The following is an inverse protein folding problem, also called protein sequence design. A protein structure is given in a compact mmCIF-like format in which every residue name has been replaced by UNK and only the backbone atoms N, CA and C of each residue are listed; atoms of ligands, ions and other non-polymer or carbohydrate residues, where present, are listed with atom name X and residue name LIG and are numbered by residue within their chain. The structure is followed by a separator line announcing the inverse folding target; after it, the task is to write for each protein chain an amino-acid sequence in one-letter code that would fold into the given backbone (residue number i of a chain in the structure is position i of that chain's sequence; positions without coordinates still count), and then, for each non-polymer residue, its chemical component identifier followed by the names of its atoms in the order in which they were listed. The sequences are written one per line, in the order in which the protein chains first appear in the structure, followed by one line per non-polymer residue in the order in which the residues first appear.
data_IF_460889252389
#
_entry.id   IF_460889252389
#
_cell.length_a   1.000
_cell.length_b   1.000
_cell.length_c   1.000
_cell.angle_alpha   90.00
_cell.angle_beta   90.00
_cell.angle_gamma   90.00
#
_symmetry.space_group_name_H-M   'P 1'
#
loop_
_entity.id
_entity.type
_entity.pdbx_description
1 polymer ?
#
# COMPACT_ATOMS: atom_id res chain seq x y z
N UNK A 1 -11.60 37.14 23.85
CA UNK A 1 -10.30 38.27 23.27
C UNK A 1 -10.49 37.48 21.87
N UNK A 2 -11.04 38.62 20.62
CA UNK A 2 -11.12 38.78 19.77
C UNK A 2 -9.94 39.15 18.82
N UNK A 3 -9.25 38.19 17.81
CA UNK A 3 -8.20 38.70 17.60
C UNK A 3 -8.98 39.27 15.79
N UNK A 4 -8.95 41.02 15.97
CA UNK A 4 -9.36 41.51 14.18
C UNK A 4 -8.46 40.95 13.20
N UNK A 5 -9.16 40.07 12.23
CA UNK A 5 -8.19 40.07 11.39
C UNK A 5 -7.94 41.68 10.32
N UNK A 6 -6.34 41.53 10.01
CA UNK A 6 -6.07 43.01 9.44
C UNK A 6 -6.92 42.80 7.77
N UNK A 7 -7.68 43.60 7.46
CA UNK A 7 -7.71 43.88 6.08
C UNK A 7 -6.35 44.46 4.90
N UNK A 8 -5.81 43.82 4.47
CA UNK A 8 -4.92 44.84 3.00
C UNK A 8 -5.86 44.95 2.08
N UNK A 9 -6.14 46.26 1.91
CA UNK A 9 -6.46 46.54 1.04
C UNK A 9 -5.16 47.03 -0.64
N UNK A 10 -5.28 46.51 -1.64
CA UNK A 10 -4.68 46.49 -2.57
C UNK A 10 -5.36 47.16 -3.81
N UNK A 11 -5.26 48.40 -3.36
CA UNK A 11 -5.26 49.51 -4.79
C UNK A 11 -4.14 49.40 -5.88
N UNK A 12 -4.84 49.24 -6.49
CA UNK A 12 -3.85 49.10 -8.12
C UNK A 12 -3.20 51.11 -8.46
N UNK A 13 -2.07 51.24 -8.17
CA UNK A 13 -1.47 52.64 -8.68
C UNK A 13 -1.55 53.04 -10.23
N UNK A 14 -2.78 53.54 -9.90
CA UNK A 14 -2.58 54.32 -11.77
C UNK A 14 -4.23 55.50 -11.54
N UNK A 15 -3.46 56.68 -11.43
CA UNK A 15 -3.99 57.86 -11.63
C UNK A 15 -5.01 58.11 -12.30
N UNK A 16 -6.56 58.03 -11.90
CA UNK A 16 -7.29 58.44 -13.20
C UNK A 16 -8.45 58.29 -13.43
N UNK A 17 -9.12 56.67 -12.96
CA UNK A 17 -10.29 56.53 -12.74
C UNK A 17 -10.74 55.96 -11.80
N UNK A 18 -11.81 56.60 -10.85
CA UNK A 18 -13.17 56.84 -10.18
C UNK A 18 -14.21 55.48 -10.56
N UNK A 19 -13.81 54.40 -10.91
CA UNK A 19 -14.77 53.30 -11.29
C UNK A 19 -14.71 52.15 -9.91
N UNK A 20 -15.69 52.24 -9.62
CA UNK A 20 -15.93 50.94 -8.85
C UNK A 20 -15.28 50.07 -8.09
N UNK A 21 -15.06 50.42 -6.96
CA UNK A 21 -14.64 49.28 -6.03
C UNK A 21 -15.44 48.26 -5.82
N UNK A 22 -15.62 47.27 -6.34
CA UNK A 22 -16.45 46.33 -6.17
C UNK A 22 -15.81 45.29 -5.28
N UNK A 23 -16.73 45.39 -3.81
CA UNK A 23 -16.08 44.33 -2.54
C UNK A 23 -16.54 42.82 -3.40
N UNK A 24 -15.23 42.12 -4.35
CA UNK A 24 -15.38 40.66 -4.62
C UNK A 24 -15.36 40.55 -2.55
N UNK A 25 -16.74 39.62 -2.58
CA UNK A 25 -16.88 39.28 -1.14
C UNK A 25 -15.59 37.87 -1.45
N UNK A 26 -15.12 37.72 -0.44
CA UNK A 26 -14.10 36.49 -0.48
C UNK A 26 -14.99 35.38 -0.27
N UNK A 27 -15.00 34.59 -0.86
CA UNK A 27 -15.71 32.91 -0.84
C UNK A 27 -15.17 32.82 0.63
N UNK A 28 -16.18 32.33 1.40
CA UNK A 28 -16.05 32.01 2.78
C UNK A 28 -14.87 30.64 2.80
N UNK A 29 -13.76 31.01 2.83
CA UNK A 29 -12.87 29.49 2.96
C UNK A 29 -13.84 28.48 3.79
N UNK A 30 -13.50 27.33 2.77
CA UNK A 30 -14.67 26.03 3.44
C UNK A 30 -13.84 25.69 4.31
N UNK A 31 -14.64 25.22 5.55
CA UNK A 31 -13.71 25.23 6.66
C UNK A 31 -12.38 23.72 6.31
N UNK A 32 -11.33 23.91 6.84
CA UNK A 32 -9.92 23.23 6.65
C UNK A 32 -10.16 21.69 6.98
N UNK A 33 -10.19 21.15 5.96
CA UNK A 33 -10.88 19.66 6.49
C UNK A 33 -9.51 19.13 7.62
N UNK A 34 -9.83 18.65 8.57
CA UNK A 34 -8.99 18.45 10.04
C UNK A 34 -8.21 17.33 9.21
N UNK A 35 -6.91 17.70 9.63
CA UNK A 35 -5.91 16.98 8.62
C UNK A 35 -5.71 15.39 8.73
N UNK A 36 -6.34 14.92 9.53
CA UNK A 36 -6.67 13.70 8.82
C UNK A 36 -7.54 12.76 7.68
N UNK A 37 -8.32 14.27 7.70
CA UNK A 37 -9.31 13.72 6.21
C UNK A 37 -8.52 14.44 5.04
N UNK A 38 -7.48 14.38 5.29
CA UNK A 38 -6.60 14.51 3.75
C UNK A 38 -7.10 13.70 2.80
N UNK A 39 -8.14 14.68 1.63
CA UNK A 39 -8.11 13.88 0.70
C UNK A 39 -7.46 14.71 -0.81
N UNK A 40 -6.34 13.88 -1.59
CA UNK A 40 -5.65 13.90 -2.69
C UNK A 40 -6.82 14.39 -3.75
N UNK A 41 -6.09 15.36 -4.17
CA UNK A 41 -6.75 16.53 -5.43
C UNK A 41 -6.81 15.39 -7.08
N UNK A 42 -6.73 14.24 -7.11
CA UNK A 42 -6.95 12.82 -7.79
C UNK A 42 -7.81 12.28 -7.87
N UNK A 43 -8.75 12.36 -8.62
CA UNK A 43 -9.63 11.84 -8.81
C UNK A 43 -9.91 10.30 -8.75
N UNK A 44 -10.41 9.81 -7.33
CA UNK A 44 -10.66 8.42 -7.37
C UNK A 44 -11.13 7.72 -8.81
N UNK A 45 -10.70 6.49 -8.92
CA UNK A 45 -10.92 5.82 -10.02
C UNK A 45 -11.69 4.52 -9.67
N UNK A 46 -13.09 4.51 -10.26
CA UNK A 46 -14.29 3.67 -9.92
C UNK A 46 -13.81 2.57 -9.92
N UNK A 47 -14.60 1.45 -8.64
CA UNK A 47 -14.04 0.57 -8.30
C UNK A 47 -14.51 -0.42 -9.73
N UNK A 48 -14.15 -1.91 -9.66
CA UNK A 48 -13.80 -2.94 -10.66
C UNK A 48 -15.40 -2.60 -10.92
N UNK A 49 -16.13 -3.06 -12.29
CA UNK A 49 -17.78 -3.33 -12.31
C UNK A 49 -18.21 -4.13 -11.98
N UNK A 50 -17.58 -5.14 -11.47
CA UNK A 50 -18.68 -5.97 -10.49
C UNK A 50 -18.82 -6.05 -9.30
N UNK A 51 -17.84 -5.10 -8.80
CA UNK A 51 -18.52 -4.61 -7.46
C UNK A 51 -19.58 -3.11 -7.21
N UNK A 52 -20.39 -3.29 -8.72
CA UNK A 52 -21.32 -1.93 -8.78
C UNK A 52 -22.38 -2.92 -9.13
N UNK A 53 -23.69 -1.90 -8.53
CA UNK A 53 -25.16 -2.88 -8.33
C UNK A 53 -25.93 -1.81 -9.38
N UNK A 54 -26.95 -2.28 -10.80
CA UNK A 54 -26.38 -3.66 -10.91
C UNK A 54 -24.93 -3.96 -11.93
N UNK A 55 -25.03 -5.63 -11.22
CA UNK A 55 -23.30 -5.42 -11.80
C UNK A 55 -23.08 -5.45 -13.35
N UNK A 56 -21.91 -4.73 -14.31
CA UNK A 56 -21.42 -4.61 -15.15
C UNK A 56 -20.68 -5.79 -15.48
N UNK A 57 -20.61 -6.24 -16.71
CA UNK A 57 -19.79 -8.11 -16.59
C UNK A 57 -18.83 -7.57 -17.82
N UNK A 58 -19.00 -6.46 -18.89
CA UNK A 58 -18.20 -6.62 -20.04
C UNK A 58 -17.70 -4.96 -19.15
N UNK A 59 -18.13 -4.02 -17.93
CA UNK A 59 -16.80 -3.24 -17.17
C UNK A 59 -15.75 -3.92 -16.42
N UNK A 60 -16.65 -5.42 -15.39
CA UNK A 60 -15.83 -5.73 -15.27
C UNK A 60 -14.62 -6.85 -15.81
N UNK A 61 -15.12 -7.02 -17.18
CA UNK A 61 -13.96 -7.88 -17.76
C UNK A 61 -12.88 -6.66 -18.51
N UNK A 62 -13.09 -5.39 -18.56
CA UNK A 62 -12.29 -4.27 -19.54
C UNK A 62 -11.50 -4.06 -18.08
N UNK A 63 -11.68 -4.04 -16.75
CA UNK A 63 -10.81 -4.06 -15.65
C UNK A 63 -9.73 -4.97 -15.88
N UNK A 64 -10.05 -6.13 -15.66
CA UNK A 64 -10.15 -7.55 -15.32
C UNK A 64 -8.27 -7.42 -16.29
N UNK A 65 -8.93 -7.47 -17.54
CA UNK A 65 -8.11 -7.63 -18.62
C UNK A 65 -7.18 -6.67 -19.09
N UNK A 66 -7.31 -5.24 -18.12
CA UNK A 66 -6.75 -3.95 -18.78
C UNK A 66 -5.98 -3.53 -17.65
N UNK A 67 -5.67 -1.74 -17.51
CA UNK A 67 -4.51 -1.21 -16.59
C UNK A 67 -5.35 -1.33 -15.11
N UNK A 68 -6.68 -2.10 -15.10
CA UNK A 68 -7.06 -2.08 -13.42
C UNK A 68 -6.77 -3.44 -12.64
N UNK A 69 -6.13 -4.50 -13.67
CA UNK A 69 -5.88 -5.36 -12.99
C UNK A 69 -4.44 -5.88 -13.33
N UNK A 70 -4.35 -6.60 -14.56
CA UNK A 70 -3.27 -7.36 -15.62
C UNK A 70 -2.35 -6.36 -15.51
N UNK A 71 -2.27 -5.17 -16.02
CA UNK A 71 -1.25 -4.41 -15.90
C UNK A 71 -1.00 -3.76 -15.17
N UNK A 72 -1.69 -3.90 -13.95
CA UNK A 72 -1.58 -2.87 -12.95
C UNK A 72 -0.02 -3.88 -12.11
N UNK A 73 -0.19 -3.55 -10.92
CA UNK A 73 0.82 -3.77 -9.70
C UNK A 73 0.15 -5.05 -9.50
N UNK A 74 -0.58 -5.19 -9.16
CA UNK A 74 -0.95 -7.17 -9.17
C UNK A 74 -0.50 -8.07 -10.55
N UNK A 75 -0.15 -7.75 -11.39
CA UNK A 75 0.49 -8.51 -12.52
C UNK A 75 1.95 -8.39 -11.96
N UNK A 76 2.39 -7.42 -11.29
CA UNK A 76 3.85 -7.74 -11.26
C UNK A 76 4.51 -8.23 -9.69
N UNK A 77 3.33 -8.63 -8.84
CA UNK A 77 3.06 -9.74 -7.91
C UNK A 77 3.33 -10.77 -7.81
N UNK A 78 2.16 -11.15 -8.98
CA UNK A 78 2.13 -12.53 -9.49
C UNK A 78 3.59 -13.11 -10.21
N UNK A 79 3.97 -12.26 -11.29
CA UNK A 79 5.41 -12.37 -11.98
C UNK A 79 6.16 -12.59 -10.60
N UNK A 80 6.23 -11.61 -9.77
CA UNK A 80 7.60 -11.64 -8.65
C UNK A 80 7.00 -13.29 -7.79
N UNK A 81 5.84 -13.63 -7.49
CA UNK A 81 5.15 -14.61 -7.10
C UNK A 81 5.65 -16.45 -7.64
N UNK A 82 5.51 -16.10 -8.68
CA UNK A 82 6.32 -17.43 -9.82
C UNK A 82 7.74 -17.07 -9.26
N UNK A 83 8.45 -15.97 -9.60
CA UNK A 83 9.90 -16.05 -9.61
C UNK A 83 10.14 -16.69 -8.69
N UNK A 84 9.73 -16.31 -7.22
CA UNK A 84 9.96 -16.77 -6.25
C UNK A 84 9.76 -18.13 -5.93
N UNK A 85 8.73 -18.57 -6.14
CA UNK A 85 8.45 -19.63 -5.96
C UNK A 85 9.26 -21.01 -7.28
N UNK A 86 9.51 -20.75 -8.23
CA UNK A 86 10.12 -21.44 -9.24
C UNK A 86 11.60 -21.79 -9.36
N UNK A 87 12.17 -20.22 -8.44
CA UNK A 87 13.62 -19.86 -8.91
C UNK A 87 14.47 -19.95 -7.57
N UNK A 88 13.91 -19.51 -6.60
CA UNK A 88 14.30 -18.82 -4.90
C UNK A 88 13.74 -19.08 -4.31
N UNK A 89 12.85 -19.66 -3.97
CA UNK A 89 12.32 -21.13 -2.61
C UNK A 89 12.53 -22.00 -2.68
N UNK A 90 12.95 -22.90 -1.34
CA UNK A 90 13.89 -23.88 -0.94
C UNK A 90 12.99 -24.97 -1.57
N UNK A 91 13.23 -25.90 -2.00
CA UNK A 91 12.87 -26.88 -2.59
C UNK A 91 11.85 -27.70 -1.63
N UNK A 92 10.42 -28.43 -1.67
CA UNK A 92 9.52 -28.86 -0.55
C UNK A 92 10.35 -30.31 0.11
N UNK A 93 11.17 -31.19 -0.93
CA UNK A 93 11.57 -31.81 -0.01
C UNK A 93 12.90 -31.54 1.23
N UNK A 94 13.40 -30.44 1.08
CA UNK A 94 14.51 -30.00 2.34
C UNK A 94 13.99 -29.57 3.15
N UNK A 95 12.61 -28.94 3.04
CA UNK A 95 11.44 -28.80 4.17
C UNK A 95 11.28 -29.89 4.98
N UNK A 96 10.89 -31.56 4.82
CA UNK A 96 10.61 -32.09 5.33
C UNK A 96 11.32 -32.22 6.94
N UNK A 97 12.14 -31.96 7.02
CA UNK A 97 13.33 -31.76 8.62
C UNK A 97 13.10 -29.78 8.58
N UNK A 98 13.26 -29.62 9.90
CA UNK A 98 13.46 -28.39 10.73
C UNK A 98 15.23 -28.29 10.48
N UNK A 99 15.58 -27.88 9.58
CA UNK A 99 16.87 -27.60 9.19
C UNK A 99 17.03 -25.94 9.24
N UNK A 100 18.00 -25.82 9.60
CA UNK A 100 18.53 -24.09 9.84
C UNK A 100 18.59 -23.59 8.47
N UNK A 101 19.48 -24.47 7.47
CA UNK A 101 19.83 -23.74 6.42
C UNK A 101 18.91 -23.48 5.81
N UNK A 102 17.79 -24.28 5.24
CA UNK A 102 16.52 -23.39 4.32
C UNK A 102 15.81 -22.72 5.19
N UNK A 103 15.56 -22.48 6.53
CA UNK A 103 15.01 -21.53 7.12
C UNK A 103 15.67 -20.11 7.05
N UNK A 104 17.00 -20.23 7.35
CA UNK A 104 17.71 -18.99 7.14
C UNK A 104 17.34 -18.31 5.71
N UNK A 105 18.32 -19.73 4.58
CA UNK A 105 17.71 -19.27 3.13
C UNK A 105 16.42 -18.26 3.03
N UNK A 106 15.55 -18.90 3.53
CA UNK A 106 14.07 -18.41 3.50
C UNK A 106 14.35 -16.59 3.90
N UNK A 107 14.39 -16.73 5.60
CA UNK A 107 14.89 -15.61 6.07
C UNK A 107 15.70 -14.43 5.26
N UNK A 108 16.57 -14.58 4.53
CA UNK A 108 17.38 -14.06 4.26
C UNK A 108 16.55 -13.52 2.69
N UNK A 109 16.05 -14.53 2.24
CA UNK A 109 14.86 -13.73 1.14
C UNK A 109 14.28 -13.18 1.56
N UNK A 110 13.21 -13.53 2.17
CA UNK A 110 12.17 -12.48 2.77
C UNK A 110 12.38 -10.78 2.99
N UNK A 111 13.58 -11.41 4.07
CA UNK A 111 14.40 -9.33 4.14
C UNK A 111 14.91 -8.86 2.86
N UNK A 112 15.58 -9.68 2.20
CA UNK A 112 15.51 -8.97 1.02
C UNK A 112 14.89 -8.52 0.09
N UNK A 113 13.79 -9.16 0.15
CA UNK A 113 12.42 -8.17 -0.98
C UNK A 113 11.90 -7.55 -0.12
N UNK A 114 11.74 -7.58 1.27
CA UNK A 114 11.12 -6.18 2.25
C UNK A 114 12.22 -5.32 2.10
N UNK A 115 13.09 -5.49 1.65
CA UNK A 115 14.43 -4.12 1.62
C UNK A 115 14.48 -3.43 0.69
N UNK A 116 14.64 -4.54 -0.63
CA UNK A 116 14.14 -3.93 -1.66
C UNK A 116 13.32 -3.19 -2.41
N UNK A 117 12.06 -4.09 -1.90
CA UNK A 117 10.53 -3.36 -2.21
C UNK A 117 9.91 -1.67 -1.33
N UNK A 118 10.35 -2.37 -0.27
CA UNK A 118 9.65 -1.22 0.92
C UNK A 118 10.93 -0.13 0.85
N UNK A 119 12.22 -0.66 1.07
CA UNK A 119 13.25 0.34 1.19
C UNK A 119 13.08 1.05 -0.18
N UNK A 120 13.21 0.32 -1.55
CA UNK A 120 12.58 1.12 -2.57
C UNK A 120 11.91 1.55 -2.98
N UNK A 121 10.41 1.63 -2.22
CA UNK A 121 9.39 2.38 -2.40
C UNK A 121 9.83 4.00 -1.90
N UNK A 122 10.00 3.22 -0.16
CA UNK A 122 10.62 4.76 0.41
C UNK A 122 11.35 5.53 -0.39
N UNK A 123 12.33 5.51 -0.69
CA UNK A 123 14.06 5.71 -1.33
C UNK A 123 12.97 6.56 -2.08
N UNK A 124 12.56 6.41 -3.39
CA UNK A 124 11.58 6.75 -4.48
C UNK A 124 10.77 7.70 -4.47
N UNK A 125 9.51 7.66 -3.52
CA UNK A 125 8.39 8.19 -2.84
C UNK A 125 9.21 9.67 -1.88
N UNK A 126 9.84 9.21 -0.56
CA UNK A 126 9.98 9.95 0.52
C UNK A 126 11.83 10.42 0.14
N UNK A 127 12.70 10.12 0.11
CA UNK A 127 13.91 10.24 0.22
C UNK A 127 13.99 10.99 -0.89
N UNK A 128 14.09 10.83 -2.60
CA UNK A 128 13.81 11.47 -3.44
C UNK A 128 13.11 12.02 -3.72
N UNK A 129 11.74 12.24 -3.50
CA UNK A 129 10.51 13.40 -3.64
C UNK A 129 9.71 13.13 -4.88
N UNK A 130 10.50 11.82 -5.46
CA UNK A 130 10.11 11.72 -7.32
C UNK A 130 8.29 12.34 -7.43
N UNK A 131 7.75 11.79 -7.03
CA UNK A 131 6.53 12.57 -6.62
C UNK A 131 5.64 13.38 -5.82
N UNK A 132 6.72 14.41 -5.12
CA UNK A 132 6.47 15.32 -4.87
C UNK A 132 5.35 15.06 -3.75
N UNK A 133 4.22 15.93 -3.88
CA UNK A 133 2.89 15.65 -3.10
C UNK A 133 1.82 15.22 -3.81
N UNK A 134 1.99 15.08 -4.80
CA UNK A 134 1.19 14.57 -5.82
C UNK A 134 0.76 13.17 -5.60
N UNK A 135 -0.56 12.98 -5.26
CA UNK A 135 -0.96 11.19 -4.93
C UNK A 135 -0.60 10.97 -3.45
N UNK A 136 -0.37 12.17 -3.13
CA UNK A 136 -0.07 11.97 -1.28
C UNK A 136 -1.46 11.58 -0.30
N UNK A 137 -1.61 10.95 0.28
CA UNK A 137 -3.38 10.45 1.12
C UNK A 137 -2.86 11.08 2.40
N UNK A 138 -1.91 11.24 2.80
CA UNK A 138 -1.33 11.71 3.81
C UNK A 138 -0.72 13.15 4.02
N UNK A 139 -1.36 14.45 4.52
CA UNK A 139 -0.78 15.11 4.41
C UNK A 139 0.62 15.69 5.77
N UNK A 140 0.60 14.48 6.48
CA UNK A 140 1.39 15.04 7.46
C UNK A 140 2.53 14.50 6.69
N UNK A 141 3.75 15.10 7.37
CA UNK A 141 5.30 14.77 7.38
C UNK A 141 5.60 13.28 8.08
N UNK A 142 6.50 12.39 7.71
CA UNK A 142 6.80 11.62 8.91
C UNK A 142 7.89 12.15 10.13
N UNK A 143 7.68 11.67 11.18
CA UNK A 143 7.54 11.94 12.04
C UNK A 143 9.43 12.02 12.78
N UNK A 144 9.98 12.76 13.08
CA UNK A 144 11.32 13.41 13.34
C UNK A 144 11.35 13.87 14.70
N UNK A 145 12.82 13.10 15.49
CA UNK A 145 12.86 14.02 16.67
C UNK A 145 11.50 14.07 17.69
N UNK A 146 10.87 12.74 17.42
CA UNK A 146 9.48 12.72 18.59
C UNK A 146 9.93 12.00 19.21
N UNK A 147 9.63 11.75 20.55
CA UNK A 147 10.36 10.95 21.71
C UNK A 147 9.20 9.64 21.88
N UNK A 148 7.83 9.69 20.99
CA UNK A 148 6.98 8.67 20.99
C UNK A 148 7.74 7.29 20.51
N UNK A 149 8.40 7.49 19.52
CA UNK A 149 9.50 6.83 18.78
C UNK A 149 10.91 6.35 19.72
N UNK A 150 11.57 4.89 19.24
CA UNK A 150 12.60 4.25 20.20
C UNK A 150 14.00 4.83 20.16
N UNK A 151 13.79 5.32 18.59
CA UNK A 151 14.89 6.15 17.71
C UNK A 151 14.75 7.56 17.65
N UNK A 152 13.82 7.97 18.41
CA UNK A 152 13.19 9.18 18.21
C UNK A 152 12.59 9.95 16.37
N UNK A 153 12.95 8.64 15.19
CA UNK A 153 12.83 8.61 14.24
C UNK A 153 11.90 8.29 13.84
N UNK A 154 10.43 8.43 13.17
CA UNK A 154 9.76 7.09 12.82
C UNK A 154 10.09 6.26 11.67
N UNK A 155 11.11 6.57 10.66
CA UNK A 155 11.36 5.48 9.61
C UNK A 155 12.39 5.00 10.17
N UNK A 156 13.40 5.08 11.10
CA UNK A 156 13.93 4.13 11.74
C UNK A 156 13.11 3.25 12.44
N UNK A 157 12.50 3.68 13.48
CA UNK A 157 11.69 2.74 13.98
C UNK A 157 10.70 1.58 13.21
N UNK A 158 9.79 2.22 12.30
CA UNK A 158 8.97 1.06 11.38
C UNK A 158 9.88 0.32 11.00
N UNK A 159 11.41 0.47 9.66
CA UNK A 159 12.22 0.13 9.80
C UNK A 159 12.82 -1.53 10.37
N UNK A 160 13.16 -1.26 11.77
CA UNK A 160 13.57 -2.06 12.64
C UNK A 160 12.40 -3.03 13.21
N UNK A 161 11.40 -2.58 13.47
CA UNK A 161 10.18 -3.24 13.38
C UNK A 161 9.54 -4.21 12.87
N UNK A 162 9.33 -3.78 11.27
CA UNK A 162 9.46 -4.88 10.43
C UNK A 162 10.25 -5.79 10.06
N UNK A 163 11.49 -5.03 10.10
CA UNK A 163 12.43 -6.45 10.15
C UNK A 163 12.89 -7.31 10.79
N UNK A 164 12.94 -6.79 12.34
CA UNK A 164 13.24 -7.83 13.32
C UNK A 164 12.34 -8.07 13.58
N UNK A 165 10.95 -7.90 13.60
CA UNK A 165 9.82 -8.59 14.06
C UNK A 165 8.56 -9.12 12.92
N UNK A 166 8.26 -8.23 12.22
CA UNK A 166 7.22 -8.48 11.39
C UNK A 166 7.51 -9.79 10.28
N UNK A 167 9.31 -9.47 9.75
CA UNK A 167 9.41 -10.30 8.66
C UNK A 167 10.04 -11.84 9.28
N UNK A 168 10.31 -11.65 10.63
CA UNK A 168 10.92 -12.62 11.77
C UNK A 168 9.65 -13.74 12.08
N UNK A 169 8.33 -12.73 12.14
CA UNK A 169 7.51 -13.60 12.63
C UNK A 169 6.41 -14.53 11.28
N UNK A 170 6.80 -13.44 10.24
CA UNK A 170 6.07 -14.31 8.84
C UNK A 170 6.98 -15.42 8.05
N UNK A 171 8.40 -15.32 8.20
CA UNK A 171 9.18 -16.17 7.97
C UNK A 171 8.87 -17.64 8.64
N UNK A 172 9.11 -17.23 9.91
CA UNK A 172 8.75 -18.43 11.39
C UNK A 172 7.51 -19.19 11.01
N UNK A 173 6.26 -18.31 10.53
CA UNK A 173 5.15 -19.60 9.86
C UNK A 173 5.09 -19.87 8.40
N UNK A 174 5.59 -19.12 7.77
CA UNK A 174 6.05 -19.71 6.32
C UNK A 174 6.94 -20.82 6.02
N UNK A 175 7.75 -20.96 7.48
CA UNK A 175 9.01 -22.18 7.84
C UNK A 175 7.62 -23.22 8.44
N UNK A 176 6.99 -23.15 9.06
CA UNK A 176 6.13 -23.98 10.07
C UNK A 176 4.99 -24.21 8.63
N UNK A 177 4.49 -23.60 7.90
CA UNK A 177 3.14 -24.03 6.88
C UNK A 177 4.53 -25.40 5.64
N UNK A 178 5.80 -24.60 5.40
CA UNK A 178 6.27 -25.49 4.11
C UNK A 178 6.20 -26.49 4.91
N UNK A 179 7.33 -26.64 6.26
CA UNK A 179 7.38 -28.05 7.14
C UNK A 179 6.23 -28.87 6.94
N UNK A 180 4.75 -28.45 7.67
CA UNK A 180 3.86 -29.02 7.32
C UNK A 180 3.55 -29.42 6.36
N UNK A 181 3.97 -29.16 5.09
CA UNK A 181 3.56 -29.78 3.82
C UNK A 181 4.57 -30.65 3.08
N UNK A 182 5.82 -30.39 3.44
CA UNK A 182 6.74 -31.41 3.44
C UNK A 182 6.64 -32.86 4.10
N UNK A 183 6.35 -33.08 5.56
CA UNK A 183 6.28 -33.32 6.52
C UNK A 183 5.18 -34.38 6.39
N UNK A 184 4.37 -33.92 5.14
CA UNK A 184 2.42 -34.78 4.91
C UNK A 184 1.44 -34.21 6.45
N UNK A 185 2.02 -33.37 7.27
CA UNK A 185 0.73 -33.21 8.62
C UNK A 185 -0.13 -32.66 8.00
N UNK A 186 -0.39 -31.70 6.76
CA UNK A 186 -0.96 -30.97 6.29
C UNK A 186 -1.38 -30.95 4.27
N UNK A 187 -2.93 -31.91 4.32
CA UNK A 187 -2.42 -32.26 2.21
C UNK A 187 -2.08 -30.74 1.59
N UNK A 188 -1.17 -30.71 0.21
CA UNK A 188 -0.60 -29.61 -0.21
C UNK A 188 -2.28 -29.93 -1.22
N UNK A 189 -2.44 -28.51 -1.61
CA UNK A 189 -3.81 -28.72 -2.32
C UNK A 189 -3.04 -28.73 -3.91
N UNK A 190 -2.95 -29.31 -4.32
CA UNK A 190 -3.08 -29.26 -5.80
C UNK A 190 -4.28 -29.02 -6.78
N UNK A 191 -3.98 -28.26 -7.66
CA UNK A 191 -5.07 -27.44 -8.99
C UNK A 191 -5.50 -29.03 -9.44
N UNK A 192 -4.80 -29.82 -9.94
CA UNK A 192 -5.49 -30.96 -10.93
C UNK A 192 -6.41 -31.86 -9.91
N UNK A 193 -5.89 -32.03 -8.20
CA UNK A 193 -6.68 -32.42 -7.21
C UNK A 193 -8.20 -31.84 -6.92
N UNK A 194 -7.63 -30.24 -6.93
CA UNK A 194 -8.67 -29.96 -5.85
C UNK A 194 -9.47 -28.75 -6.55
N UNK A 195 -9.72 -28.67 -8.07
CA UNK A 195 -10.06 -27.27 -8.87
C UNK A 195 -10.85 -26.12 -8.28
N UNK A 196 -12.02 -26.92 -7.13
CA UNK A 196 -13.49 -26.16 -6.72
C UNK A 196 -12.95 -25.97 -5.25
N UNK A 197 -11.66 -26.34 -4.69
CA UNK A 197 -11.06 -25.37 -3.59
C UNK A 197 -10.38 -23.88 -4.12
N UNK A 198 -9.80 -24.13 -5.33
CA UNK A 198 -8.69 -23.42 -5.55
C UNK A 198 -9.82 -21.99 -5.90
N UNK A 199 -11.30 -22.47 -6.91
CA UNK A 199 -11.68 -21.61 -7.59
C UNK A 199 -12.73 -21.14 -6.13
N UNK A 200 -12.72 -22.17 -4.83
CA UNK A 200 -13.79 -21.11 -3.89
C UNK A 200 -12.68 -20.30 -3.03
N UNK A 201 -11.45 -20.58 -2.96
CA UNK A 201 -10.42 -20.18 -2.17
C UNK A 201 -9.86 -18.83 -2.43
N UNK A 202 -10.18 -18.65 -4.10
CA UNK A 202 -9.51 -17.27 -4.89
C UNK A 202 -10.24 -16.05 -4.26
N UNK A 203 -11.88 -16.17 -4.48
CA UNK A 203 -12.65 -15.20 -4.41
C UNK A 203 -13.12 -14.63 -2.40
N UNK A 204 -12.59 -16.11 -1.93
CA UNK A 204 -12.18 -15.86 -0.56
C UNK A 204 -11.43 -15.44 0.18
N UNK A 205 -10.37 -14.95 -0.07
CA UNK A 205 -9.31 -14.44 -0.19
C UNK A 205 -9.22 -12.95 -0.30
N UNK A 206 -9.70 -13.17 -1.76
CA UNK A 206 -10.29 -11.27 -2.00
C UNK A 206 -11.42 -11.09 -1.28
N UNK A 207 -12.52 -11.62 -0.44
CA UNK A 207 -13.26 -11.11 0.00
C UNK A 207 -12.67 -10.30 1.31
N UNK A 208 -11.85 -11.63 1.69
CA UNK A 208 -10.99 -11.41 3.28
C UNK A 208 -9.93 -10.30 3.14
N UNK A 209 -9.15 -9.73 2.15
CA UNK A 209 -8.68 -8.55 2.41
C UNK A 209 -9.35 -7.36 2.00
N UNK A 210 -10.57 -7.37 1.67
CA UNK A 210 -11.11 -6.42 1.33
C UNK A 210 -11.73 -5.91 2.74
N UNK A 211 -12.64 -6.78 3.35
CA UNK A 211 -12.83 -6.87 4.99
C UNK A 211 -11.59 -5.98 5.58
N UNK A 212 -10.22 -6.44 5.34
CA UNK A 212 -9.49 -6.29 6.04
C UNK A 212 -9.30 -4.67 6.29
N UNK A 213 -9.49 -4.15 4.84
CA UNK A 213 -9.55 -2.40 4.67
C UNK A 213 -10.54 -1.89 5.21
N UNK A 214 -11.51 -2.51 5.41
CA UNK A 214 -13.03 -1.65 5.80
C UNK A 214 -13.54 -2.25 6.97
#
# INVERSE_FOLDING_TARGET
EAMAGHRMLRCPDKPGTLEHCTMKRAKPSAPTAPAWAFQPDVPITPGPGFLSWPPRPLAALTWLLGRGYVLSLEALYVGLALVIWFWLAPDLTDCASLAPGWMLHLLALNLGLTIAYAGGLHLYFHTLGRQGSHHRYSGRDLARDDTKFLWRDQVLDNMFLTLASGVVLWTSLQCLLLWAWASGLTPLLGWAANPLWFAALFPLLYLWESAHFY
#
